data_IF_886930541311
#
_entry.id   IF_886930541311
#
_cell.length_a   1.000
_cell.length_b   1.000
_cell.length_c   1.000
_cell.angle_alpha   90.00
_cell.angle_beta   90.00
_cell.angle_gamma   90.00
#
_symmetry.space_group_name_H-M   'P 1'
#
loop_
_entity.id
_entity.type
_entity.pdbx_description
1 polymer ?
#
# COMPACT_ATOMS: atom_id res chain seq x y z
N UNK A 1 17.25 7.97 50.75
CA UNK A 1 16.09 7.95 50.59
C UNK A 1 15.24 8.51 49.67
N UNK A 2 15.11 8.42 49.04
CA UNK A 2 14.55 8.81 47.29
C UNK A 2 14.22 7.49 46.08
N UNK A 3 13.58 6.03 46.92
CA UNK A 3 13.06 5.09 46.03
C UNK A 3 12.28 4.18 46.62
N UNK A 4 11.76 4.81 47.30
CA UNK A 4 10.43 4.14 48.27
C UNK A 4 9.13 4.64 47.87
N UNK A 5 8.82 5.45 47.10
CA UNK A 5 7.66 6.43 46.68
C UNK A 5 7.14 6.25 45.68
N UNK A 6 7.41 4.97 44.39
CA UNK A 6 6.72 4.72 43.06
C UNK A 6 6.70 3.18 43.42
N UNK A 7 5.56 2.79 43.91
CA UNK A 7 5.16 1.50 44.40
C UNK A 7 3.89 1.05 44.85
N UNK A 8 3.21 2.51 45.18
CA UNK A 8 1.54 2.42 45.53
C UNK A 8 0.85 3.10 44.53
N UNK A 9 1.26 3.01 43.60
CA UNK A 9 -0.02 3.83 42.41
C UNK A 9 -0.57 2.84 41.10
N UNK A 10 -1.02 1.34 41.85
CA UNK A 10 -0.29 0.81 40.38
C UNK A 10 -1.85 -0.57 41.51
N UNK A 11 -2.72 0.22 42.03
CA UNK A 11 -3.80 0.04 42.89
C UNK A 11 -5.33 0.47 42.89
N UNK A 12 -5.53 1.06 41.45
CA UNK A 12 -6.65 1.51 41.38
C UNK A 12 -7.57 2.15 40.49
N UNK A 13 -7.40 0.77 39.72
CA UNK A 13 -8.72 0.92 38.29
C UNK A 13 -9.24 -0.11 38.09
N UNK A 14 -10.33 -0.61 38.69
CA UNK A 14 -11.26 -1.56 38.08
C UNK A 14 -12.37 -0.64 37.45
N UNK A 15 -12.10 -1.36 36.35
CA UNK A 15 -13.48 -0.58 35.36
C UNK A 15 -13.82 -1.66 34.46
N UNK A 16 -15.02 -2.03 35.28
CA UNK A 16 -15.89 -2.89 34.33
C UNK A 16 -16.03 -3.46 32.38
N UNK A 17 -15.30 -4.50 32.95
CA UNK A 17 -15.69 -5.68 31.98
C UNK A 17 -16.96 -5.86 31.16
N UNK A 18 -17.21 -5.01 30.73
CA UNK A 18 -18.88 -5.36 29.85
C UNK A 18 -18.82 -6.65 28.96
N UNK A 19 -19.51 -7.94 28.94
CA UNK A 19 -20.02 -8.79 28.51
C UNK A 19 -20.44 -8.31 27.28
N UNK A 20 -19.31 -8.23 26.28
CA UNK A 20 -20.01 -8.60 25.10
C UNK A 20 -20.18 -10.20 24.78
N UNK A 21 -21.74 -9.85 24.35
CA UNK A 21 -22.80 -10.80 23.81
C UNK A 21 -21.83 -10.62 22.39
N UNK A 22 -21.62 -12.54 21.93
CA UNK A 22 -20.96 -12.75 20.98
C UNK A 22 -22.08 -12.60 20.11
N UNK A 23 -22.65 -11.68 19.47
CA UNK A 23 -23.91 -11.71 18.27
C UNK A 23 -22.52 -12.25 16.95
N UNK A 24 -23.26 -13.49 16.31
CA UNK A 24 -23.09 -13.80 15.01
C UNK A 24 -22.47 -13.06 13.92
N UNK A 25 -21.25 -12.94 13.54
CA UNK A 25 -20.56 -12.55 12.35
C UNK A 25 -21.73 -12.51 11.43
N UNK A 26 -22.55 -11.41 11.26
CA UNK A 26 -23.71 -11.75 10.17
C UNK A 26 -22.56 -12.04 8.71
N UNK A 27 -22.51 -13.60 7.79
CA UNK A 27 -21.63 -14.13 7.11
C UNK A 27 -21.91 -12.82 6.08
N UNK A 28 -20.61 -12.33 5.57
CA UNK A 28 -20.97 -11.40 4.56
C UNK A 28 -21.30 -12.20 3.60
N UNK A 29 -21.97 -11.64 2.65
CA UNK A 29 -22.54 -12.03 1.55
C UNK A 29 -21.27 -12.31 0.25
N UNK A 30 -21.12 -13.32 -0.12
CA UNK A 30 -20.18 -13.91 -1.36
C UNK A 30 -20.90 -13.10 -2.03
N UNK A 31 -19.84 -12.63 -3.08
CA UNK A 31 -19.08 -11.53 -4.15
C UNK A 31 -19.92 -12.79 -5.38
N UNK A 32 -20.08 -13.98 -5.13
CA UNK A 32 -21.22 -15.01 -6.35
C UNK A 32 -22.11 -14.77 -6.57
N UNK A 33 -22.83 -14.03 -4.97
CA UNK A 33 -24.36 -14.14 -4.78
C UNK A 33 -24.61 -12.20 -4.76
N UNK A 34 -23.41 -11.39 -4.84
CA UNK A 34 -24.20 -10.27 -4.49
C UNK A 34 -24.36 -8.91 -6.23
N UNK A 35 -25.33 -9.21 -6.77
CA UNK A 35 -25.76 -8.17 -7.81
C UNK A 35 -24.94 -6.75 -7.60
N UNK A 36 -23.96 -6.49 -8.09
CA UNK A 36 -23.08 -5.29 -7.92
C UNK A 36 -23.77 -4.33 -9.25
N UNK A 37 -24.05 -2.84 -8.80
CA UNK A 37 -24.61 -2.03 -9.76
C UNK A 37 -23.25 -1.97 -10.65
N UNK A 38 -23.52 -1.21 -11.94
CA UNK A 38 -22.21 -0.94 -12.87
C UNK A 38 -21.75 0.67 -12.04
N UNK A 39 -22.31 1.30 -11.28
CA UNK A 39 -22.05 1.99 -10.10
C UNK A 39 -20.93 1.71 -9.41
N UNK A 40 -21.14 0.72 -8.72
CA UNK A 40 -20.79 -0.36 -7.47
C UNK A 40 -19.41 -0.79 -7.82
N UNK A 41 -19.18 -0.85 -9.23
CA UNK A 41 -18.42 -1.82 -10.71
C UNK A 41 -17.58 -0.74 -10.18
N UNK A 42 -18.07 0.53 -10.88
CA UNK A 42 -16.40 1.46 -11.21
C UNK A 42 -15.76 1.97 -10.35
N UNK A 43 -16.76 1.91 -8.68
CA UNK A 43 -16.13 2.61 -7.79
C UNK A 43 -15.11 1.84 -7.08
N UNK A 44 -15.44 0.11 -7.15
CA UNK A 44 -14.70 -0.40 -6.79
C UNK A 44 -13.52 -1.24 -7.95
N UNK A 45 -13.40 -0.87 -8.78
CA UNK A 45 -12.22 -0.62 -9.49
C UNK A 45 -11.37 0.67 -9.50
N UNK A 46 -12.06 2.14 -9.28
CA UNK A 46 -11.35 2.97 -8.49
C UNK A 46 -10.63 2.81 -7.00
N UNK A 47 -11.31 2.44 -6.24
CA UNK A 47 -9.92 1.88 -4.91
C UNK A 47 -9.41 0.93 -5.69
N UNK A 48 -9.63 -0.01 -6.52
CA UNK A 48 -8.34 -0.93 -6.80
C UNK A 48 -7.38 -0.29 -7.39
N UNK A 49 -7.26 0.48 -8.56
CA UNK A 49 -6.51 1.19 -8.93
C UNK A 49 -5.47 2.74 -8.03
N UNK A 50 -6.17 2.96 -6.94
CA UNK A 50 -5.84 4.12 -6.09
C UNK A 50 -4.95 3.08 -4.88
N UNK A 51 -5.24 1.18 -4.39
CA UNK A 51 -4.87 1.25 -3.91
C UNK A 51 -3.32 0.37 -3.58
N UNK A 52 -3.37 0.24 -5.78
CA UNK A 52 -2.45 -0.20 -6.20
C UNK A 52 -1.13 1.30 -6.63
N UNK A 53 -1.98 1.83 -7.05
CA UNK A 53 -0.77 3.19 -7.23
C UNK A 53 -0.02 3.40 -5.46
N UNK A 54 -0.76 3.59 -4.65
CA UNK A 54 -0.48 3.65 -3.22
C UNK A 54 0.79 2.77 -2.82
N UNK A 55 0.59 1.62 -2.89
CA UNK A 55 1.61 0.63 -3.04
C UNK A 55 2.99 0.86 -4.25
N UNK A 56 2.48 1.39 -5.30
CA UNK A 56 3.82 2.13 -6.37
C UNK A 56 4.62 2.96 -6.03
N UNK A 57 3.72 4.14 -5.63
CA UNK A 57 4.46 5.08 -4.99
C UNK A 57 5.53 4.84 -3.92
N UNK A 58 5.17 4.26 -2.77
CA UNK A 58 5.74 3.13 -1.76
C UNK A 58 7.40 3.15 -2.15
N UNK A 59 7.04 2.16 -3.69
CA UNK A 59 8.48 1.86 -3.93
C UNK A 59 9.26 2.61 -4.70
N UNK A 60 8.54 3.39 -5.69
CA UNK A 60 9.24 4.46 -5.83
C UNK A 60 9.88 5.67 -5.56
N UNK A 61 9.38 5.56 -3.76
CA UNK A 61 9.96 6.72 -2.90
C UNK A 61 11.10 6.40 -2.28
N UNK A 62 10.88 4.66 -1.62
CA UNK A 62 11.95 3.91 -1.22
C UNK A 62 12.83 3.95 -2.12
N UNK A 63 12.96 3.84 -3.43
CA UNK A 63 13.81 3.47 -4.46
C UNK A 63 14.87 4.88 -4.51
N UNK A 64 14.10 6.04 -4.43
CA UNK A 64 14.45 7.26 -4.88
C UNK A 64 15.04 7.83 -3.74
N UNK A 65 14.60 7.22 -2.24
CA UNK A 65 15.32 7.70 -1.11
C UNK A 65 17.23 6.84 -1.01
N UNK A 66 16.99 5.67 -1.55
CA UNK A 66 18.56 4.93 -1.66
C UNK A 66 18.99 5.59 -2.95
N UNK A 67 18.71 5.39 -3.48
CA UNK A 67 19.14 6.31 -4.96
C UNK A 67 20.28 7.67 -4.88
N UNK A 68 19.25 8.41 -4.27
CA UNK A 68 19.94 9.87 -3.59
C UNK A 68 20.55 9.81 -2.39
N UNK A 69 20.64 8.63 -1.52
CA UNK A 69 21.63 8.17 -0.70
C UNK A 69 23.20 7.87 -1.10
N UNK A 70 22.61 7.12 -2.30
CA UNK A 70 23.73 6.16 -3.10
C UNK A 70 24.50 7.52 -3.55
N UNK A 71 23.88 8.47 -4.73
CA UNK A 71 24.19 9.46 -5.25
C UNK A 71 24.86 10.52 -4.84
N UNK A 72 24.85 10.65 -3.85
CA UNK A 72 25.66 11.57 -2.73
C UNK A 72 26.85 11.35 -2.53
N UNK A 73 26.75 9.59 -2.22
CA UNK A 73 27.57 8.93 -1.55
C UNK A 73 28.31 8.79 -2.70
N UNK A 74 28.27 8.81 -3.85
CA UNK A 74 29.26 8.58 -4.75
C UNK A 74 29.90 9.90 -5.56
N UNK A 75 29.14 11.03 -5.35
CA UNK A 75 29.07 12.46 -4.82
C UNK A 75 31.02 13.05 -4.32
N UNK A 76 30.93 12.61 -3.08
CA UNK A 76 31.29 12.72 -1.94
C UNK A 76 32.58 11.78 -1.77
N UNK A 77 32.99 10.83 -3.00
CA UNK A 77 33.91 10.11 -3.10
C UNK A 77 34.97 10.86 -3.69
N UNK A 78 35.95 10.24 -2.85
CA UNK A 78 37.62 10.54 -2.99
C UNK A 78 38.50 9.78 -3.35
N UNK A 79 39.73 9.77 -3.57
CA UNK A 79 41.05 8.72 -3.60
C UNK A 79 41.40 7.98 -1.91
N UNK A 80 40.94 8.27 -0.98
CA UNK A 80 41.11 7.58 0.28
C UNK A 80 39.75 7.04 0.54
N UNK A 81 38.65 6.45 -0.69
CA UNK A 81 37.45 6.30 0.11
C UNK A 81 37.48 4.48 -0.02
N UNK A 82 37.33 4.15 1.08
CA UNK A 82 37.63 2.13 1.32
C UNK A 82 37.04 1.49 0.34
N UNK A 83 37.39 0.57 -0.27
CA UNK A 83 36.75 -0.39 -1.19
C UNK A 83 35.40 -0.98 -1.23
N UNK A 84 35.03 -0.84 0.58
CA UNK A 84 33.57 -1.28 1.02
C UNK A 84 32.57 -0.15 1.05
N UNK A 85 33.13 1.49 1.20
CA UNK A 85 31.95 1.97 1.19
C UNK A 85 31.65 2.52 -0.56
N UNK A 86 32.60 1.91 -1.45
CA UNK A 86 32.32 2.08 -2.77
C UNK A 86 31.63 0.79 -3.32
N UNK A 87 31.60 -0.47 -2.80
CA UNK A 87 30.75 -1.50 -3.07
C UNK A 87 29.44 -1.22 -2.41
N UNK A 88 29.30 -0.39 -0.73
CA UNK A 88 27.94 0.09 -0.38
C UNK A 88 27.27 0.58 -1.42
N UNK A 89 27.78 2.44 -2.27
CA UNK A 89 27.19 2.82 -2.65
C UNK A 89 26.93 2.72 -3.71
N UNK A 90 27.19 1.70 -4.74
CA UNK A 90 26.99 1.14 -5.67
C UNK A 90 26.07 0.14 -5.63
N UNK A 91 25.87 -0.67 -4.60
CA UNK A 91 24.89 -1.33 -4.02
C UNK A 91 23.31 -0.53 -4.19
N UNK A 92 23.54 0.42 -3.44
CA UNK A 92 22.69 1.31 -3.28
C UNK A 92 21.66 1.80 -4.41
N UNK A 93 22.83 2.14 -5.32
CA UNK A 93 22.49 2.88 -6.78
C UNK A 93 21.70 1.63 -7.28
N UNK A 94 21.80 0.40 -7.20
CA UNK A 94 21.43 -0.98 -8.15
C UNK A 94 20.30 -1.11 -7.44
N UNK A 95 20.01 -1.16 -5.85
CA UNK A 95 18.91 -1.46 -5.11
C UNK A 95 17.93 -0.48 -5.20
N UNK A 96 18.42 0.91 -5.25
CA UNK A 96 17.56 2.30 -5.51
C UNK A 96 16.78 2.15 -6.97
N UNK A 97 17.54 1.71 -8.02
CA UNK A 97 17.16 1.99 -9.71
C UNK A 97 16.08 1.04 -9.48
N UNK A 98 16.36 -0.09 -8.81
CA UNK A 98 15.07 -1.41 -9.13
C UNK A 98 13.67 -1.18 -8.56
N UNK A 99 14.17 -0.79 -7.06
CA UNK A 99 12.84 -0.29 -6.41
C UNK A 99 12.59 0.65 -6.94
N UNK A 100 13.12 2.26 -7.74
CA UNK A 100 12.48 3.11 -8.37
C UNK A 100 11.43 2.34 -9.91
N UNK A 101 12.10 1.79 -10.48
CA UNK A 101 12.11 0.93 -11.75
C UNK A 101 10.74 0.55 -11.41
N UNK A 102 10.72 -0.62 -10.41
CA UNK A 102 9.75 -0.99 -10.07
C UNK A 102 8.31 -0.26 -9.49
N UNK A 103 8.78 0.70 -8.94
CA UNK A 103 7.26 1.52 -8.60
C UNK A 103 6.68 2.13 -9.59
N UNK A 104 7.87 2.73 -10.74
CA UNK A 104 6.78 3.31 -12.01
C UNK A 104 6.73 2.31 -12.64
N UNK A 105 6.91 1.52 -13.14
CA UNK A 105 6.32 -0.15 -13.90
C UNK A 105 4.86 -0.12 -13.40
N UNK A 106 4.54 -0.38 -12.11
CA UNK A 106 3.31 -0.46 -11.48
C UNK A 106 2.66 0.54 -11.90
N UNK A 107 3.02 1.88 -11.60
CA UNK A 107 2.01 3.60 -11.65
C UNK A 107 2.01 3.45 -13.05
N UNK A 108 2.55 2.95 -14.01
CA UNK A 108 2.16 3.03 -15.29
C UNK A 108 0.91 2.08 -15.85
N UNK A 109 1.37 0.89 -15.16
CA UNK A 109 -0.06 -0.11 -15.31
C UNK A 109 -1.24 0.01 -14.56
N UNK A 110 -0.74 0.67 -13.51
CA UNK A 110 -2.46 0.81 -12.46
C UNK A 110 -2.85 2.66 -12.44
N UNK A 111 -1.85 3.81 -13.42
CA UNK A 111 -1.78 5.39 -13.08
C UNK A 111 -3.54 5.50 -14.06
N UNK A 112 -3.74 6.84 -13.78
CA UNK A 112 -4.82 7.38 -14.18
C UNK A 112 -5.47 7.11 -15.71
N UNK A 113 -4.31 7.28 -16.44
CA UNK A 113 -5.00 6.86 -17.99
C UNK A 113 -5.12 5.45 -18.19
N UNK A 114 -4.83 4.36 -17.33
CA UNK A 114 -5.15 3.03 -17.76
C UNK A 114 -6.32 2.79 -17.18
N UNK A 115 -6.71 3.73 -15.66
CA UNK A 115 -8.05 3.49 -15.35
C UNK A 115 -8.83 4.08 -15.76
N UNK A 116 -9.10 4.93 -16.68
CA UNK A 116 -10.10 5.94 -17.56
C UNK A 116 -10.30 4.77 -18.71
N UNK A 117 -9.24 4.61 -19.45
CA UNK A 117 -9.35 3.44 -20.48
C UNK A 117 -10.27 2.16 -20.00
N UNK A 118 -10.29 2.00 -18.78
CA UNK A 118 -10.81 0.62 -18.33
C UNK A 118 -12.48 1.00 -17.84
N UNK A 119 -12.49 2.06 -17.88
CA UNK A 119 -13.75 2.61 -17.17
C UNK A 119 -14.76 3.01 -18.58
N UNK A 120 -14.06 3.60 -19.51
CA UNK A 120 -14.39 4.15 -20.88
C UNK A 120 -15.00 2.73 -21.51
N UNK A 121 -14.42 1.78 -21.23
CA UNK A 121 -14.75 0.63 -22.30
C UNK A 121 -15.97 -0.45 -21.51
N UNK A 122 -15.17 -0.40 -19.68
CA UNK A 122 -16.70 -0.57 -19.50
C UNK A 122 -17.98 -0.36 -19.68
N UNK A 123 -18.10 1.49 -19.74
CA UNK A 123 -19.35 2.24 -19.69
C UNK A 123 -19.93 1.67 -20.98
N UNK A 124 -18.90 1.44 -21.96
CA UNK A 124 -19.50 0.96 -23.55
C UNK A 124 -19.99 -0.64 -23.59
N UNK A 125 -20.11 -0.94 -22.27
CA UNK A 125 -20.69 -2.75 -22.75
C UNK A 125 -19.26 -3.36 -22.70
N UNK A 126 -18.25 -3.30 -22.79
CA UNK A 126 -17.45 -4.05 -22.68
C UNK A 126 -16.95 -5.02 -21.19
N UNK A 127 -16.61 -6.09 -21.54
CA UNK A 127 -16.74 -6.74 -19.83
C UNK A 127 -14.95 -6.27 -19.28
N UNK A 128 -14.82 -6.18 -18.19
CA UNK A 128 -13.95 -5.97 -17.21
C UNK A 128 -12.71 -6.77 -17.87
N UNK A 129 -11.01 -5.93 -18.20
CA UNK A 129 -10.25 -6.74 -18.19
C UNK A 129 -9.75 -8.08 -17.74
N UNK A 130 -9.06 -9.27 -17.82
CA UNK A 130 -8.91 -9.97 -17.11
C UNK A 130 -8.20 -10.19 -16.11
N UNK A 131 -7.39 -8.88 -16.08
CA UNK A 131 -6.35 -8.80 -15.24
C UNK A 131 -6.76 -7.51 -13.89
N UNK A 132 -8.06 -6.76 -14.21
CA UNK A 132 -8.67 -6.31 -13.46
C UNK A 132 -9.91 -7.33 -12.62
N UNK A 133 -10.67 -7.88 -13.50
CA UNK A 133 -11.49 -8.75 -12.69
C UNK A 133 -11.14 -9.87 -12.06
N UNK A 134 -9.98 -10.92 -12.29
CA UNK A 134 -8.86 -11.29 -11.09
C UNK A 134 -8.36 -11.15 -10.49
N UNK A 135 -8.35 -9.34 -9.82
CA UNK A 135 -7.79 -8.86 -8.90
C UNK A 135 -9.12 -8.00 -7.84
N UNK A 136 -10.00 -7.71 -9.09
CA UNK A 136 -11.47 -7.00 -7.93
C UNK A 136 -12.11 -8.16 -6.89
N UNK A 137 -11.54 -7.94 -5.70
CA UNK A 137 -11.83 -8.58 -4.46
C UNK A 137 -12.87 -8.15 -3.90
N UNK A 138 -14.20 -8.80 -2.95
CA UNK A 138 -14.98 -8.36 -2.15
C UNK A 138 -14.58 -6.69 -1.78
N UNK A 139 -13.46 -6.71 -1.02
CA UNK A 139 -13.26 -5.77 -0.09
C UNK A 139 -12.88 -4.35 -1.12
N UNK A 140 -13.35 -4.28 -2.03
CA UNK A 140 -13.24 -2.88 -3.18
C UNK A 140 -14.36 -2.65 -3.09
N UNK A 141 -15.20 -3.46 -3.26
CA UNK A 141 -16.75 -3.32 -3.22
C UNK A 141 -17.62 -2.45 -1.82
N UNK A 142 -16.76 -3.21 -0.75
CA UNK A 142 -17.49 -2.63 0.38
C UNK A 142 -16.54 -1.37 0.92
N UNK A 143 -16.10 -0.71 0.26
CA UNK A 143 -15.43 0.29 0.55
C UNK A 143 -16.01 1.74 0.77
N UNK A 144 -16.76 2.39 1.93
CA UNK A 144 -17.08 3.40 2.21
C UNK A 144 -15.67 4.58 2.63
N UNK A 145 -15.73 5.65 2.07
CA UNK A 145 -15.09 6.46 2.33
C UNK A 145 -15.54 7.01 3.16
N UNK A 146 -15.04 7.44 4.47
CA UNK A 146 -15.26 7.75 5.58
C UNK A 146 -15.08 9.12 5.46
#
# INVERSE_FOLDING_TARGET
>A
MRRLFLLLALAAAASAARAQTPGSPAATPSLATAHYSAADTIRAVRHLFEHRIKGAVGYADAGSAVLTAGAVAMALRTDSTSEGQRIDSNRDMLVGSALMGYGVFRAVRFGRTRYEQVVTAYVQGEPLPPYVRRRLKPKYFRYRAF
#
